data_IF_044802800186
#
_entry.id   IF_044802800186
#
_cell.length_a   1.000
_cell.length_b   1.000
_cell.length_c   1.000
_cell.angle_alpha   90.00
_cell.angle_beta   90.00
_cell.angle_gamma   90.00
#
_symmetry.space_group_name_H-M   'P 1'
#
loop_
_entity.id
_entity.type
_entity.pdbx_description
1 polymer ?
#
# COMPACT_ATOMS: atom_id res chain seq x y z
N UNK A 1 6.28 -8.09 -3.49
CA UNK A 1 6.36 -9.29 -2.17
C UNK A 1 7.44 -10.12 -1.92
N UNK A 2 7.66 -10.76 -2.84
CA UNK A 2 8.93 -11.56 -2.80
C UNK A 2 10.18 -11.05 -1.64
N UNK A 3 10.67 -9.72 -2.65
CA UNK A 3 12.03 -8.99 -2.22
C UNK A 3 11.60 -8.48 -0.98
N UNK A 4 10.34 -7.58 -0.55
CA UNK A 4 9.97 -7.16 0.49
C UNK A 4 9.83 -8.14 1.92
N UNK A 5 9.80 -9.31 1.75
CA UNK A 5 9.13 -10.08 2.61
C UNK A 5 10.33 -11.39 2.43
N UNK A 6 11.66 -11.09 1.78
CA UNK A 6 12.54 -12.21 1.70
C UNK A 6 12.15 -13.33 1.42
N UNK A 7 11.22 -13.55 0.54
CA UNK A 7 10.52 -15.09 0.39
C UNK A 7 10.41 -14.98 -0.93
N UNK A 8 11.23 -16.05 -2.29
CA UNK A 8 10.95 -16.20 -3.37
C UNK A 8 10.04 -16.97 -4.09
N UNK A 9 9.26 -18.06 -2.84
CA UNK A 9 8.37 -18.59 -3.07
C UNK A 9 6.86 -18.36 -3.51
N UNK A 10 6.39 -16.79 -2.72
CA UNK A 10 5.46 -16.11 -2.89
C UNK A 10 5.00 -16.22 -4.13
N UNK A 11 3.51 -16.71 -4.46
CA UNK A 11 2.86 -16.83 -5.94
C UNK A 11 1.76 -15.81 -5.63
N UNK A 12 1.27 -14.56 -6.15
CA UNK A 12 0.33 -13.95 -6.44
C UNK A 12 -0.72 -14.61 -7.13
N UNK A 13 -2.06 -15.30 -6.34
CA UNK A 13 -3.18 -15.75 -7.66
C UNK A 13 -3.75 -14.45 -8.12
N UNK A 14 -4.28 -13.52 -7.58
CA UNK A 14 -5.12 -12.48 -7.88
C UNK A 14 -4.40 -11.32 -7.35
N UNK A 15 -4.03 -9.96 -8.03
CA UNK A 15 -4.41 -8.75 -8.20
C UNK A 15 -5.36 -7.80 -8.41
N UNK A 16 -5.47 -6.63 -7.56
CA UNK A 16 -6.44 -5.87 -7.94
C UNK A 16 -6.40 -4.37 -7.43
N UNK A 17 -6.34 -3.36 -8.17
CA UNK A 17 -5.62 -1.79 -8.15
C UNK A 17 -7.55 -1.05 -7.71
N UNK A 18 -7.26 -0.30 -6.63
CA UNK A 18 -8.22 0.60 -6.02
C UNK A 18 -9.84 -0.15 -5.67
N UNK A 19 -9.21 -1.19 -5.11
CA UNK A 19 -10.18 -1.94 -4.15
C UNK A 19 -10.88 -1.51 -3.23
N UNK A 20 -12.15 -1.00 -3.16
CA UNK A 20 -13.49 -0.42 -2.09
C UNK A 20 -13.68 -1.70 -1.26
N UNK A 21 -12.91 -1.56 0.19
CA UNK A 21 -14.37 -2.06 1.31
C UNK A 21 -14.54 -1.16 2.07
N UNK A 22 -16.64 -1.71 1.91
CA UNK A 22 -17.38 -1.27 2.44
C UNK A 22 -17.15 -1.55 4.06
N UNK A 23 -17.04 -0.65 4.83
CA UNK A 23 -17.76 -0.77 6.32
C UNK A 23 -19.21 -0.04 6.47
N UNK A 24 -20.09 -0.85 6.90
CA UNK A 24 -21.24 -0.54 7.25
C UNK A 24 -21.85 0.50 8.34
N UNK A 25 -20.63 0.29 9.51
CA UNK A 25 -20.85 1.41 10.75
C UNK A 25 -19.34 2.58 10.73
N UNK A 26 -18.65 2.34 9.82
CA UNK A 26 -17.71 2.97 10.24
C UNK A 26 -17.08 3.87 8.49
N UNK A 27 -15.74 3.75 8.57
CA UNK A 27 -15.15 4.38 7.01
C UNK A 27 -14.73 3.23 5.91
N UNK A 28 -15.23 3.44 4.92
CA UNK A 28 -14.99 2.87 3.79
C UNK A 28 -13.42 3.18 3.66
N UNK A 29 -12.58 2.07 2.92
CA UNK A 29 -11.51 2.00 2.82
C UNK A 29 -10.90 1.67 1.21
N UNK A 30 -10.42 2.41 0.73
CA UNK A 30 -10.17 2.27 -0.87
C UNK A 30 -8.66 1.54 -0.66
N UNK A 31 -8.52 0.44 -0.87
CA UNK A 31 -7.22 0.26 -1.50
C UNK A 31 -6.21 0.18 -2.40
N UNK A 32 -4.39 0.96 -2.31
CA UNK A 32 -4.42 0.53 -3.71
C UNK A 32 -3.94 -0.60 -4.36
N UNK A 33 -3.70 -1.35 -3.89
CA UNK A 33 -3.10 -2.72 -4.16
C UNK A 33 -3.66 -3.63 -3.13
N UNK A 34 -5.16 -4.53 -3.54
CA UNK A 34 -4.63 -5.70 -2.87
C UNK A 34 -4.22 -6.78 -3.87
N UNK A 35 -3.18 -7.82 -3.17
CA UNK A 35 -2.80 -9.18 -3.85
C UNK A 35 -3.00 -10.41 -2.87
N UNK A 36 -3.06 -11.39 -3.19
CA UNK A 36 -3.74 -12.68 -2.24
C UNK A 36 -3.34 -13.81 -2.91
N UNK A 37 -2.76 -14.96 -2.33
CA UNK A 37 -1.97 -16.26 -2.24
C UNK A 37 -2.94 -17.13 -2.55
N UNK A 38 -2.83 -17.92 -2.89
CA UNK A 38 -4.05 -19.30 -3.21
C UNK A 38 -4.38 -19.42 -2.11
N UNK A 39 -3.61 -19.89 -0.89
CA UNK A 39 -3.72 -20.09 1.05
C UNK A 39 -4.53 -18.94 1.32
N UNK A 40 -5.34 -17.97 0.92
CA UNK A 40 -6.23 -17.06 1.28
C UNK A 40 -5.08 -15.69 1.72
N UNK A 41 -4.09 -16.01 1.77
CA UNK A 41 -2.74 -14.49 2.44
C UNK A 41 -2.80 -13.56 1.68
N UNK A 42 -3.58 -12.47 2.05
CA UNK A 42 -3.59 -10.77 1.42
C UNK A 42 -2.77 -10.17 1.98
N UNK A 43 -1.95 -9.74 0.70
CA UNK A 43 -1.16 -7.94 0.80
C UNK A 43 -1.97 -7.05 0.25
N UNK A 44 -2.22 -6.20 1.10
CA UNK A 44 -2.03 -4.87 1.33
C UNK A 44 -0.89 -3.53 1.09
N UNK A 45 -1.28 -3.35 -0.20
CA UNK A 45 0.15 -2.37 -0.24
C UNK A 45 -0.29 -0.95 -0.59
N UNK A 46 -0.49 -0.04 0.24
CA UNK A 46 -0.47 1.26 0.12
C UNK A 46 0.87 1.96 -0.74
N UNK A 47 0.73 3.14 -1.42
CA UNK A 47 1.63 3.88 -1.41
C UNK A 47 1.32 5.45 -1.55
N UNK A 48 2.54 6.09 -0.61
CA UNK A 48 1.95 7.15 0.15
C UNK A 48 3.12 8.52 -0.21
N UNK A 49 2.59 9.42 -0.85
CA UNK A 49 3.43 10.80 -0.91
C UNK A 49 3.57 11.64 0.37
N UNK A 50 2.79 11.85 1.32
CA UNK A 50 2.31 12.43 2.06
C UNK A 50 2.49 11.49 3.19
N UNK A 51 3.86 11.99 4.04
CA UNK A 51 3.69 11.21 5.63
C UNK A 51 2.27 10.92 6.57
N UNK A 52 1.54 12.20 6.51
CA UNK A 52 0.64 12.03 7.17
C UNK A 52 -0.25 11.27 6.95
N UNK A 53 -0.04 10.40 5.47
CA UNK A 53 -1.32 9.69 4.83
C UNK A 53 -0.59 7.87 5.42
N UNK A 54 0.19 8.37 6.32
CA UNK A 54 0.71 6.65 6.61
C UNK A 54 1.15 6.69 8.47
N UNK A 55 0.29 7.13 8.51
CA UNK A 55 0.62 6.99 10.43
C UNK A 55 0.26 5.52 10.79
N UNK A 56 0.64 5.44 11.76
CA UNK A 56 0.36 3.92 12.72
C UNK A 56 -1.19 3.59 12.82
N UNK A 57 -2.25 4.40 13.15
CA UNK A 57 -3.35 4.49 12.99
C UNK A 57 -4.37 4.03 12.08
N UNK A 58 -3.75 3.96 10.82
CA UNK A 58 -4.09 4.24 9.66
C UNK A 58 -3.70 2.36 8.95
N UNK A 59 -2.81 2.40 9.33
CA UNK A 59 -1.97 1.03 9.26
C UNK A 59 -3.03 -0.07 9.74
N UNK A 60 -3.13 0.19 10.91
CA UNK A 60 -4.00 -0.47 11.88
C UNK A 60 -5.26 -0.87 11.44
N UNK A 61 -6.00 0.41 11.08
CA UNK A 61 -7.40 0.44 10.52
C UNK A 61 -7.35 -0.59 9.21
N UNK A 62 -6.37 -0.52 8.65
CA UNK A 62 -6.25 -1.00 7.04
C UNK A 62 -6.11 -2.52 7.31
N UNK A 63 -5.30 -3.09 8.60
CA UNK A 63 -5.25 -4.23 9.02
C UNK A 63 -6.77 -5.11 9.50
N UNK A 64 -7.16 -4.35 10.37
CA UNK A 64 -8.27 -4.81 11.10
C UNK A 64 -9.59 -4.54 10.02
N UNK A 65 -10.28 -4.42 8.89
CA UNK A 65 -10.90 -4.32 7.96
C UNK A 65 -9.98 -5.45 6.72
N UNK A 66 -9.12 -5.35 6.80
CA UNK A 66 -8.38 -6.69 5.60
C UNK A 66 -9.03 -7.97 6.70
N UNK A 67 -8.93 -8.17 7.66
CA UNK A 67 -8.99 -9.17 8.71
C UNK A 67 -10.66 -9.44 8.78
N UNK A 68 -11.48 -8.21 9.16
CA UNK A 68 -12.91 -8.81 9.14
C UNK A 68 -13.82 -8.97 8.03
N UNK A 69 -12.92 -8.53 6.48
CA UNK A 69 -13.25 -8.92 5.06
C UNK A 69 -12.75 -10.31 4.56
N UNK A 70 -11.66 -10.97 5.23
CA UNK A 70 -11.07 -12.08 5.13
C UNK A 70 -11.71 -13.50 6.13
N UNK A 71 -12.00 -13.34 7.03
CA UNK A 71 -13.13 -14.22 7.53
C UNK A 71 -14.40 -14.32 7.23
N UNK A 72 -14.65 -15.37 6.53
CA UNK A 72 -16.71 -15.87 6.17
C UNK A 72 -17.42 -15.76 7.19
N UNK A 73 -18.49 -15.48 7.00
CA UNK A 73 -19.48 -15.10 8.22
C UNK A 73 -20.05 -16.29 8.84
N UNK A 74 -19.76 -16.57 9.89
CA UNK A 74 -20.07 -18.04 10.62
C UNK A 74 -18.58 -19.29 10.95
N UNK A 75 -17.94 -19.02 10.43
CA UNK A 75 -16.27 -19.15 10.59
C UNK A 75 -15.72 -18.78 11.91
N UNK A 76 -14.89 -19.61 12.21
CA UNK A 76 -14.21 -19.51 13.49
C UNK A 76 -12.96 -18.56 13.06
N UNK A 77 -12.45 -17.47 14.74
CA UNK A 77 -10.95 -16.82 14.14
C UNK A 77 -9.86 -17.23 14.13
N UNK A 78 -9.66 -18.81 13.91
CA UNK A 78 -8.33 -19.76 13.46
C UNK A 78 -8.13 -19.35 12.04
N UNK A 79 -9.52 -19.26 11.38
CA UNK A 79 -9.70 -19.07 9.91
C UNK A 79 -8.89 -17.67 9.37
N UNK A 80 -8.91 -16.91 10.06
CA UNK A 80 -8.26 -15.61 9.69
C UNK A 80 -7.01 -15.96 8.99
N UNK A 81 -7.11 -15.99 7.79
CA UNK A 81 -5.40 -15.91 6.97
C UNK A 81 -4.44 -14.86 7.25
N UNK A 82 -3.03 -15.29 7.26
CA UNK A 82 -2.47 -14.16 7.34
C UNK A 82 -1.99 -12.81 6.71
N UNK A 83 -2.55 -11.83 7.10
CA UNK A 83 -3.01 -10.26 6.16
C UNK A 83 -1.60 -9.86 6.56
N UNK A 84 -0.82 -8.61 5.48
CA UNK A 84 -0.32 -7.89 5.32
C UNK A 84 -0.63 -6.74 5.14
N UNK A 85 0.16 -5.17 5.74
CA UNK A 85 -0.43 -3.93 5.52
C UNK A 85 1.41 -3.83 5.06
N UNK A 86 1.46 -3.17 4.06
CA UNK A 86 2.70 -2.87 3.27
C UNK A 86 2.15 -1.57 2.80
N UNK A 87 2.82 -0.46 3.59
CA UNK A 87 3.21 1.14 3.26
C UNK A 87 4.41 1.41 2.86
N UNK A 88 4.46 1.66 1.28
CA UNK A 88 5.76 2.40 0.47
C UNK A 88 5.70 3.42 0.66
N UNK A 89 6.29 4.52 1.57
CA UNK A 89 6.46 5.53 2.02
C UNK A 89 7.68 6.63 1.18
N UNK A 90 7.02 7.73 0.52
CA UNK A 90 8.06 8.45 0.30
C UNK A 90 9.32 8.86 1.26
N UNK A 91 8.81 9.37 2.36
CA UNK A 91 9.89 9.68 3.44
C UNK A 91 9.97 8.54 4.66
N UNK A 92 10.73 9.28 5.45
CA UNK A 92 10.66 8.00 6.58
C UNK A 92 10.44 8.51 7.87
N UNK A 93 8.89 7.64 7.39
CA UNK A 93 7.16 8.39 8.48
C UNK A 93 8.13 7.81 9.60
N UNK A 94 8.56 6.81 9.94
CA UNK A 94 8.75 6.07 11.66
C UNK A 94 10.20 6.61 11.98
N UNK A 95 10.90 7.63 11.83
CA UNK A 95 12.25 8.37 11.54
C UNK A 95 13.48 7.14 12.10
N UNK A 96 13.24 5.91 12.01
CA UNK A 96 14.37 5.28 12.53
C UNK A 96 15.53 5.10 11.56
N UNK A 97 15.56 5.33 9.87
CA UNK A 97 16.59 5.74 8.79
C UNK A 97 16.77 4.26 8.87
N UNK A 98 16.25 3.32 8.29
CA UNK A 98 15.75 2.08 7.86
C UNK A 98 14.66 1.51 6.55
N UNK A 99 16.00 1.22 6.29
CA UNK A 99 15.11 1.20 4.23
C UNK A 99 13.49 0.08 4.92
N UNK A 100 12.98 -0.68 5.66
CA UNK A 100 12.02 -1.39 6.02
C UNK A 100 11.98 -1.38 7.35
N UNK A 101 10.71 -1.34 8.04
CA UNK A 101 10.49 -1.72 9.31
C UNK A 101 9.21 -3.15 9.49
N UNK A 102 9.13 -3.91 10.10
CA UNK A 102 8.28 -4.85 9.83
C UNK A 102 7.52 -4.62 11.45
N UNK A 103 6.70 -4.53 11.98
CA UNK A 103 5.96 -4.09 12.95
C UNK A 103 5.11 -5.79 13.51
N UNK A 104 5.37 -5.96 14.51
CA UNK A 104 4.53 -7.48 15.09
C UNK A 104 4.41 -7.11 16.63
N UNK A 105 3.31 -8.08 16.91
CA UNK A 105 2.85 -7.82 18.24
C UNK A 105 3.67 -9.37 19.24
N UNK A 106 3.98 -8.14 20.24
CA UNK A 106 4.90 -9.47 21.31
C UNK A 106 4.07 -9.72 22.87
N UNK A 107 4.72 -10.87 23.07
CA UNK A 107 4.20 -10.50 24.49
C UNK A 107 5.11 -9.98 25.72
N UNK A 108 4.79 -8.98 26.05
CA UNK A 108 5.90 -8.18 26.80
C UNK A 108 6.26 -8.84 28.31
N UNK A 109 5.57 -10.08 28.90
CA UNK A 109 6.45 -10.55 30.19
C UNK A 109 7.76 -11.34 29.81
N UNK A 110 7.52 -12.14 28.56
CA UNK A 110 8.24 -13.02 27.67
C UNK A 110 9.20 -12.46 26.51
N UNK A 111 8.65 -11.79 25.91
CA UNK A 111 9.44 -10.64 24.71
C UNK A 111 9.01 -12.04 23.66
N UNK A 112 7.66 -12.97 23.38
CA UNK A 112 8.08 -13.74 22.61
C UNK A 112 6.55 -13.08 21.75
N UNK A 113 7.15 -13.98 20.49
CA UNK A 113 5.95 -13.31 19.28
C UNK A 113 4.44 -13.29 19.72
N UNK A 114 3.48 -12.70 19.70
CA UNK A 114 2.40 -13.16 19.66
C UNK A 114 1.44 -14.06 18.00
N UNK A 115 2.13 -14.41 17.47
CA UNK A 115 2.21 -14.90 16.14
C UNK A 115 0.54 -15.05 15.60
N UNK A 116 -0.05 -13.72 15.86
CA UNK A 116 -1.35 -13.49 14.85
C UNK A 116 -1.86 -13.92 13.65
N UNK A 117 -0.86 -13.58 12.54
CA UNK A 117 -1.20 -14.02 11.57
C UNK A 117 -1.12 -11.68 11.05
N UNK A 118 -0.97 -11.07 11.82
CA UNK A 118 -1.17 -10.13 11.47
C UNK A 118 0.74 -9.48 11.13
N UNK A 119 0.71 -8.48 9.95
CA UNK A 119 1.92 -7.64 9.68
C UNK A 119 1.70 -6.59 8.85
N UNK A 120 2.70 -5.54 10.16
CA UNK A 120 2.59 -4.26 9.28
C UNK A 120 3.88 -3.57 8.82
N UNK A 121 3.90 -3.64 7.70
CA UNK A 121 5.80 -2.84 6.79
C UNK A 121 5.63 -1.66 6.53
N UNK A 122 6.41 -1.36 6.56
CA UNK A 122 6.60 0.11 6.57
C UNK A 122 8.35 0.51 5.40
N UNK A 123 8.32 0.62 3.91
CA UNK A 123 9.16 0.29 3.34
C UNK A 123 9.41 1.63 2.93
N UNK A 124 10.65 2.40 3.41
CA UNK A 124 11.23 4.01 3.40
C UNK A 124 11.88 4.00 1.75
N UNK A 125 11.15 4.46 0.65
CA UNK A 125 11.88 5.27 -0.45
C UNK A 125 12.78 6.06 -0.51
N UNK A 126 13.30 6.60 0.59
CA UNK A 126 14.43 7.36 0.25
C UNK A 126 16.19 6.51 0.47
N UNK A 127 15.87 4.73 0.94
CA UNK A 127 17.00 4.57 0.70
C UNK A 127 17.12 3.57 -0.05
N UNK A 128 17.83 3.94 -1.22
CA UNK A 128 18.26 3.57 -2.31
C UNK A 128 20.11 2.57 -2.32
N UNK A 129 19.61 1.40 -1.45
CA UNK A 129 20.96 0.97 -1.47
C UNK A 129 21.46 -0.41 -2.14
N UNK A 130 22.46 -1.05 -2.68
CA UNK A 130 22.25 -2.26 -3.81
C UNK A 130 21.95 -3.28 -2.95
N UNK A 131 21.30 -3.58 -2.05
CA UNK A 131 20.12 -4.71 -1.67
C UNK A 131 19.53 -5.06 -3.22
N UNK A 132 18.57 -6.07 -2.97
CA UNK A 132 17.09 -5.97 -3.80
C UNK A 132 16.62 -5.26 -3.71
N UNK A 133 15.64 -5.14 -2.28
CA UNK A 133 14.73 -3.97 -1.72
C UNK A 133 15.28 -2.73 -2.54
N UNK A 134 16.42 -2.13 -1.92
CA UNK A 134 16.90 -0.40 -2.42
C UNK A 134 16.79 -0.70 -4.13
N UNK A 135 17.17 -1.58 -4.89
CA UNK A 135 17.51 -1.21 -6.45
C UNK A 135 15.60 -1.93 -6.15
N UNK A 136 14.84 -2.19 -5.76
CA UNK A 136 13.51 -2.52 -6.29
C UNK A 136 13.38 -0.39 -5.75
N UNK A 137 13.63 -0.09 -5.16
CA UNK A 137 12.92 1.16 -4.45
C UNK A 137 13.26 2.30 -5.23
N UNK A 138 14.61 2.13 -5.69
CA UNK A 138 15.49 2.94 -6.64
C UNK A 138 14.30 3.02 -8.00
N UNK A 139 14.01 1.86 -8.60
CA UNK A 139 12.86 1.44 -9.36
C UNK A 139 11.66 1.93 -9.56
N UNK A 140 11.88 2.24 -8.24
CA UNK A 140 9.53 2.67 -7.84
C UNK A 140 9.98 4.46 -8.34
N UNK A 141 11.07 4.75 -8.14
CA UNK A 141 11.16 6.14 -7.95
C UNK A 141 11.74 6.46 -9.31
N UNK A 142 12.54 5.91 -10.42
CA UNK A 142 13.03 6.23 -11.64
C UNK A 142 12.15 6.08 -12.59
N UNK A 143 12.60 7.41 -13.18
CA UNK A 143 11.43 7.95 -14.51
C UNK A 143 12.35 7.07 -15.50
N UNK A 144 13.73 7.11 -15.61
CA UNK A 144 14.31 6.39 -16.98
C UNK A 144 13.87 4.98 -16.97
N UNK A 145 13.32 3.84 -17.89
CA UNK A 145 13.29 2.45 -18.07
C UNK A 145 14.75 2.30 -18.24
N UNK A 146 15.91 2.65 -18.63
CA UNK A 146 17.44 2.57 -18.85
C UNK A 146 17.90 2.21 -17.75
N UNK A 147 17.68 3.16 -16.71
CA UNK A 147 18.38 3.15 -15.70
C UNK A 147 17.96 2.52 -14.38
N UNK A 148 16.86 1.95 -14.79
CA UNK A 148 16.22 0.44 -13.78
C UNK A 148 17.18 -0.56 -13.66
N UNK A 149 16.84 -1.19 -12.37
CA UNK A 149 17.75 -2.62 -12.30
C UNK A 149 16.88 -3.74 -12.50
N UNK A 150 15.39 -3.77 -12.33
CA UNK A 150 14.47 -4.65 -12.68
C UNK A 150 13.94 -4.75 -14.40
N UNK A 151 14.01 -5.65 -14.91
CA UNK A 151 14.03 -5.18 -16.26
C UNK A 151 12.74 -5.54 -16.64
N UNK A 152 11.71 -6.39 -15.53
CA UNK A 152 10.45 -6.70 -16.17
C UNK A 152 9.58 -5.11 -15.86
N UNK A 153 9.79 -4.23 -14.69
CA UNK A 153 9.46 -3.21 -14.52
C UNK A 153 9.79 -2.21 -15.48
N UNK A 154 11.40 -1.95 -15.74
CA UNK A 154 11.96 -1.27 -17.21
C UNK A 154 10.77 -1.59 -18.23
N UNK A 155 10.64 -3.00 -18.76
CA UNK A 155 9.76 -2.94 -20.27
C UNK A 155 8.45 -2.62 -19.52
N UNK A 156 7.78 -2.39 -18.33
CA UNK A 156 6.39 -2.03 -18.08
C UNK A 156 6.86 -0.42 -18.39
N UNK A 157 7.19 -0.25 -17.73
CA UNK A 157 7.48 1.63 -18.11
C UNK A 157 8.06 2.30 -19.13
N UNK A 158 8.67 1.42 -20.45
CA UNK A 158 8.90 1.41 -21.48
C UNK A 158 7.39 1.62 -22.08
N UNK A 159 6.70 0.71 -22.00
CA UNK A 159 5.07 0.21 -22.60
C UNK A 159 4.66 1.70 -22.47
N UNK A 160 4.58 2.17 -21.18
CA UNK A 160 3.62 2.89 -20.87
C UNK A 160 4.36 4.63 -21.18
N UNK A 161 5.17 4.88 -21.38
CA UNK A 161 5.82 5.97 -22.37
C UNK A 161 5.92 6.04 -23.38
N UNK A 162 6.66 5.09 -24.32
CA UNK A 162 6.93 5.05 -25.60
C UNK A 162 5.96 4.58 -26.73
N UNK A 163 5.08 2.79 -26.19
CA UNK A 163 4.23 2.65 -26.75
C UNK A 163 2.71 3.19 -27.09
N UNK A 164 2.17 3.56 -28.06
CA UNK A 164 1.23 4.32 -28.40
C UNK A 164 -0.02 3.74 -27.33
N UNK A 165 -0.40 2.56 -27.41
CA UNK A 165 -1.58 2.19 -26.77
C UNK A 165 -1.23 2.29 -25.44
N UNK A 166 0.39 1.77 -24.82
CA UNK A 166 0.41 2.54 -23.38
C UNK A 166 0.44 3.93 -23.20
N UNK A 167 0.59 4.87 -23.98
CA UNK A 167 0.62 6.43 -24.48
C UNK A 167 -0.99 6.62 -23.85
N UNK A 168 -1.81 6.34 -24.75
CA UNK A 168 -3.38 6.30 -25.15
C UNK A 168 -3.82 5.75 -23.61
N UNK A 169 -3.46 4.79 -22.50
CA UNK A 169 -3.87 4.28 -21.56
C UNK A 169 -3.36 5.35 -20.37
N UNK A 170 -2.34 5.55 -20.40
CA UNK A 170 -1.48 6.65 -19.72
C UNK A 170 -2.59 8.14 -19.79
N UNK A 171 -2.96 8.39 -20.83
CA UNK A 171 -4.03 9.59 -21.13
C UNK A 171 -5.40 8.91 -20.47
N UNK A 172 -5.79 7.81 -20.43
CA UNK A 172 -7.47 7.96 -19.97
C UNK A 172 -6.71 7.88 -18.24
N UNK A 173 -5.79 7.47 -17.94
CA UNK A 173 -5.48 7.74 -16.66
C UNK A 173 -5.49 9.02 -16.11
N UNK A 174 -4.62 10.31 -16.77
CA UNK A 174 -4.43 11.10 -16.54
C UNK A 174 -5.85 12.12 -16.53
N UNK A 175 -6.33 12.15 -17.61
CA UNK A 175 -7.74 12.60 -17.32
C UNK A 175 -8.72 12.26 -15.96
N UNK A 176 -8.77 10.91 -15.71
CA UNK A 176 -9.55 10.47 -14.38
C UNK A 176 -8.51 10.64 -13.33
N UNK A 177 -7.56 11.17 -13.29
CA UNK A 177 -6.60 11.94 -12.23
C UNK A 177 -7.06 13.01 -11.89
N UNK A 178 -7.18 14.44 -12.97
CA UNK A 178 -7.65 15.29 -13.07
C UNK A 178 -8.99 15.46 -12.77
N UNK A 179 -9.66 14.71 -12.87
CA UNK A 179 -11.50 14.84 -12.71
C UNK A 179 -11.31 14.45 -10.92
N UNK A 180 -10.32 13.46 -10.79
CA UNK A 180 -10.31 12.96 -9.03
C UNK A 180 -9.95 14.40 -8.23
N UNK A 181 -8.91 15.37 -8.77
CA UNK A 181 -8.15 15.91 -8.10
C UNK A 181 -9.04 17.07 -8.08
N UNK A 182 -9.79 17.90 -9.02
CA UNK A 182 -10.85 18.54 -9.37
C UNK A 182 -12.18 18.51 -8.18
N UNK A 183 -12.24 16.91 -7.94
CA UNK A 183 -13.63 17.01 -7.17
C UNK A 183 -12.94 17.08 -5.46
N UNK A 184 -11.47 16.37 -5.13
CA UNK A 184 -10.97 16.33 -3.72
C UNK A 184 -10.93 18.24 -3.64
N UNK A 185 -10.24 18.70 -4.56
CA UNK A 185 -10.42 20.20 -4.23
C UNK A 185 -11.35 21.19 -4.28
N UNK A 186 -12.68 20.95 -4.51
CA UNK A 186 -13.99 21.23 -4.50
C UNK A 186 -14.16 20.62 -3.08
N UNK A 187 -14.13 19.56 -2.60
CA UNK A 187 -15.01 18.78 -1.21
C UNK A 187 -13.89 19.70 -0.18
N UNK A 188 -12.05 19.76 -0.33
CA UNK A 188 -11.60 20.29 0.42
C UNK A 188 -11.86 21.98 0.82
N UNK A 189 -12.64 22.60 -0.49
CA UNK A 189 -12.99 24.08 -0.38
C UNK A 189 -14.01 23.97 -0.03
N UNK A 190 -15.56 23.27 0.35
CA UNK A 190 -16.45 22.96 1.06
C UNK A 190 -16.41 22.64 2.44
N UNK A 191 -15.44 21.90 2.77
CA UNK A 191 -14.73 21.85 4.87
C UNK A 191 -14.26 23.10 4.80
N UNK A 192 -13.62 23.78 4.56
CA UNK A 192 -12.90 24.94 4.44
C UNK A 192 -14.14 26.12 4.68
N UNK A 193 -14.77 26.31 4.12
CA UNK A 193 -16.34 27.27 4.23
C UNK A 193 -17.02 27.09 4.88
N UNK A 194 -17.23 25.69 5.50
CA UNK A 194 -17.83 24.96 6.65
C UNK A 194 -17.15 25.36 7.66
N UNK A 195 -15.98 24.63 8.11
CA UNK A 195 -15.38 25.07 9.26
C UNK A 195 -15.24 27.20 9.32
N UNK A 196 -14.98 27.79 8.89
CA UNK A 196 -15.15 28.87 9.08
C UNK A 196 -16.22 29.60 9.13
N UNK A 197 -17.86 29.12 8.49
CA UNK A 197 -18.80 29.58 8.88
C UNK A 197 -19.33 28.75 10.62
N UNK A 198 -18.99 28.13 11.06
CA UNK A 198 -19.10 27.18 12.08
C UNK A 198 -18.28 27.94 13.02
N UNK A 199 -17.52 28.81 12.86
CA UNK A 199 -16.44 29.60 14.02
C UNK A 199 -16.86 31.22 13.93
N UNK A 200 -17.53 31.36 12.81
CA UNK A 200 -18.51 32.80 13.20
C UNK A 200 -19.87 32.62 13.56
#
# INVERSE_FOLDING_TARGET
MRIILENDTIKVKKASTQKRLKNLQGRDLQLDILAEKADGTKFNVEVQNESSGAIPQRARYHMSLLDAKSLPKGEYFDKIPENYVIFITREDVLKGLLPIYRIHRMIDENGSSFADGSHIIYVNAKIHNDTPLGMLIHDFCCKNPDDMHYKKLAEKIRYFKEEKEGLDKMGDVMEKLIAKREKEALEKMAKKYEAKVAKA
#
